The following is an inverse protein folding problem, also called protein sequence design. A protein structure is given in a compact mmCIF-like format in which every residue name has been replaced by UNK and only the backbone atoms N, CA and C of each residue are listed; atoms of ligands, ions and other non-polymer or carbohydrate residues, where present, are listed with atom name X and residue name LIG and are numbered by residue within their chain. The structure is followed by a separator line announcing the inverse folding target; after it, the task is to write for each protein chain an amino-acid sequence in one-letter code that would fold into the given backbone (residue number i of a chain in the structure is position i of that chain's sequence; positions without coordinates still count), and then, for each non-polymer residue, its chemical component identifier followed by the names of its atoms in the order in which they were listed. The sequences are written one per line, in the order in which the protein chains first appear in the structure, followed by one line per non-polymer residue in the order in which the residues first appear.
data_IF_001804061264
#
_entry.id   IF_001804061264
#
_cell.length_a   1.000
_cell.length_b   1.000
_cell.length_c   1.000
_cell.angle_alpha   90.00
_cell.angle_beta   90.00
_cell.angle_gamma   90.00
#
_symmetry.space_group_name_H-M   'P 1'
#
loop_
_entity.id
_entity.type
_entity.pdbx_description
1 polymer ?
#
# COMPACT_ATOMS: atom_id res chain seq x y z
N UNK A 1 14.49 -3.67 -4.81
CA UNK A 1 14.57 -2.47 -5.03
C UNK A 1 15.83 -1.87 -4.14
N UNK A 2 16.45 -0.98 -4.21
CA UNK A 2 17.01 -0.48 -2.94
C UNK A 2 16.80 0.21 -1.90
N UNK A 3 15.91 1.00 -1.77
CA UNK A 3 15.06 1.47 -0.21
C UNK A 3 14.15 0.97 0.10
N UNK A 4 13.25 -0.05 -0.27
CA UNK A 4 12.39 -1.31 -0.02
C UNK A 4 13.04 -2.57 0.68
N UNK A 5 14.69 -3.23 -0.05
CA UNK A 5 15.17 -3.32 0.91
C UNK A 5 15.91 -3.45 1.92
N UNK A 6 16.31 -2.20 1.95
CA UNK A 6 16.55 -1.35 3.18
C UNK A 6 15.86 -1.59 4.32
N UNK A 7 14.76 -0.70 3.87
CA UNK A 7 13.17 -1.05 4.88
C UNK A 7 12.62 -2.32 5.37
N UNK A 8 12.75 -3.00 4.82
CA UNK A 8 11.97 -4.44 5.24
C UNK A 8 13.35 -5.22 5.77
N UNK A 9 14.85 -4.83 5.87
CA UNK A 9 15.65 -5.12 6.54
C UNK A 9 15.46 -4.56 8.01
N UNK A 10 15.48 -2.97 8.03
CA UNK A 10 14.75 -2.75 8.95
C UNK A 10 13.74 -2.60 10.62
N UNK A 11 12.58 -3.37 9.26
CA UNK A 11 11.43 -3.19 9.80
C UNK A 11 11.78 -5.11 10.21
N UNK A 12 12.54 -5.74 9.75
CA UNK A 12 12.68 -7.12 10.06
C UNK A 12 11.74 -7.97 9.48
N UNK A 13 11.21 -7.83 8.43
CA UNK A 13 10.16 -8.45 8.39
C UNK A 13 10.03 -9.89 7.67
N UNK A 14 11.54 -10.07 7.68
CA UNK A 14 11.57 -11.23 7.41
C UNK A 14 11.16 -11.75 5.59
N UNK A 15 10.59 -12.98 5.93
CA UNK A 15 9.58 -13.73 4.33
C UNK A 15 8.37 -13.61 4.40
N UNK A 16 8.33 -12.78 5.60
CA UNK A 16 6.31 -12.91 5.99
C UNK A 16 5.73 -12.01 5.13
N UNK A 17 6.41 -10.73 4.67
CA UNK A 17 5.76 -9.73 4.21
C UNK A 17 6.82 -9.51 2.86
N UNK A 18 6.80 -9.17 1.54
CA UNK A 18 7.24 -9.19 0.70
C UNK A 18 6.98 -7.61 0.18
N UNK A 19 8.27 -6.71 0.58
CA UNK A 19 7.74 -5.14 0.00
C UNK A 19 8.37 -5.23 -1.07
N UNK A 20 7.20 -4.72 -1.64
CA UNK A 20 7.49 -4.18 -3.51
C UNK A 20 7.62 -3.06 -3.51
N UNK A 21 8.34 -2.26 -4.41
CA UNK A 21 8.38 -0.78 -4.85
C UNK A 21 7.84 -0.40 -6.17
N UNK A 22 6.84 0.42 -6.18
CA UNK A 22 6.06 1.00 -6.90
C UNK A 22 6.60 2.51 -7.65
N UNK A 23 8.36 2.67 -7.65
CA UNK A 23 8.87 3.84 -7.96
C UNK A 23 8.46 5.20 -9.14
N UNK A 24 7.36 4.61 -9.71
CA UNK A 24 6.95 5.28 -10.64
C UNK A 24 5.53 5.73 -10.19
N UNK A 25 4.89 5.00 -9.64
CA UNK A 25 3.71 5.38 -9.20
C UNK A 25 2.76 4.31 -10.17
N UNK A 26 2.70 3.50 -11.07
CA UNK A 26 2.52 3.22 -12.25
C UNK A 26 1.62 2.42 -11.95
N UNK A 27 1.61 1.43 -10.50
CA UNK A 27 0.40 0.46 -10.40
C UNK A 27 -0.12 1.10 -9.26
N UNK A 28 -0.02 2.51 -8.75
CA UNK A 28 -0.85 3.70 -7.71
C UNK A 28 -1.72 4.14 -8.67
N UNK A 29 -1.33 4.61 -9.24
CA UNK A 29 -2.27 5.06 -10.81
C UNK A 29 -3.24 3.97 -11.70
N UNK A 30 -2.67 3.46 -12.29
CA UNK A 30 -3.47 1.86 -12.87
C UNK A 30 -4.53 1.71 -11.79
N UNK A 31 -4.52 1.44 -10.82
CA UNK A 31 -5.91 1.43 -9.61
C UNK A 31 -6.27 2.29 -9.28
N UNK A 32 -6.22 4.10 -9.91
CA UNK A 32 -6.46 5.39 -9.56
C UNK A 32 -6.89 5.72 -7.84
N UNK A 33 -5.04 4.87 -7.13
CA UNK A 33 -4.93 5.09 -5.99
C UNK A 33 -4.16 5.95 -5.50
N UNK A 34 -3.60 7.09 -7.01
CA UNK A 34 -2.45 7.93 -6.54
C UNK A 34 -2.74 8.91 -5.81
N UNK A 35 -2.09 9.63 -5.11
CA UNK A 35 -2.09 10.41 -4.31
C UNK A 35 -1.02 11.98 -4.85
N UNK A 36 -1.82 13.13 -4.71
CA UNK A 36 -0.76 14.22 -5.18
C UNK A 36 -0.14 14.93 -3.92
N UNK A 37 0.95 14.44 -3.15
CA UNK A 37 1.44 15.26 -2.50
C UNK A 37 2.77 16.46 -2.85
N UNK A 38 2.88 16.40 -3.28
CA UNK A 38 3.56 17.75 -4.44
C UNK A 38 3.48 18.85 -3.22
N UNK A 39 2.54 19.29 -2.76
CA UNK A 39 2.46 20.32 -1.38
C UNK A 39 2.92 19.81 -0.50
N UNK A 40 3.09 18.82 -0.07
CA UNK A 40 3.97 18.01 1.21
C UNK A 40 5.10 17.88 0.61
N UNK A 41 6.31 18.17 -0.37
CA UNK A 41 7.09 17.80 -1.04
C UNK A 41 7.75 16.32 -1.23
N UNK A 42 6.53 15.59 -1.47
CA UNK A 42 7.03 14.58 -1.46
C UNK A 42 6.63 13.88 -2.59
N UNK A 43 6.10 14.48 -3.84
CA UNK A 43 5.33 14.11 -5.30
C UNK A 43 3.81 13.21 -5.18
N UNK A 44 3.71 12.36 -6.12
CA UNK A 44 2.99 11.35 -6.45
C UNK A 44 3.19 10.45 -5.11
N UNK A 45 2.17 10.05 -4.81
CA UNK A 45 2.32 8.70 -3.97
C UNK A 45 0.84 7.91 -3.86
N UNK A 46 1.32 6.46 -3.31
CA UNK A 46 -0.07 5.62 -2.68
C UNK A 46 -1.00 6.19 -2.05
N UNK A 47 -2.38 6.18 -1.86
CA UNK A 47 -3.43 6.33 -0.86
C UNK A 47 -3.10 5.28 -0.32
N UNK A 48 -3.11 5.38 1.50
CA UNK A 48 -2.73 4.31 2.31
C UNK A 48 -4.56 3.39 1.90
N UNK A 49 -4.31 1.77 1.47
CA UNK A 49 -5.36 1.14 1.47
C UNK A 49 -4.77 -0.26 1.53
N UNK A 50 -5.45 -0.92 2.02
CA UNK A 50 -5.39 -2.74 1.69
C UNK A 50 -6.15 -2.89 0.61
N UNK A 51 -5.61 -4.68 0.17
CA UNK A 51 -6.57 -5.27 -1.45
C UNK A 51 -6.17 -6.50 -0.98
N UNK A 52 -7.35 -7.13 -1.22
CA UNK A 52 -7.16 -8.80 -0.87
C UNK A 52 -7.75 -8.72 -2.22
N UNK A 53 -6.96 -9.87 -3.18
CA UNK A 53 -7.11 -10.18 -4.54
C UNK A 53 -7.08 -11.86 -4.58
N UNK A 54 -8.03 -12.20 -5.37
CA UNK A 54 -7.65 -14.11 -5.10
C UNK A 54 -7.47 -13.77 -7.22
N UNK A 55 -6.96 -14.89 -7.49
CA UNK A 55 -6.58 -14.98 -9.09
C UNK A 55 -6.85 -13.88 -9.96
N UNK A 56 -6.23 -12.61 -9.72
CA UNK A 56 -6.12 -11.31 -10.37
C UNK A 56 -7.13 -10.48 -10.13
N UNK A 57 -8.35 -11.03 -9.00
CA UNK A 57 -9.54 -10.09 -9.27
C UNK A 57 -9.34 -10.23 -7.67
N UNK A 58 -9.74 -8.14 -7.71
CA UNK A 58 -10.33 -8.02 -6.39
C UNK A 58 -11.46 -8.43 -5.47
N UNK A 59 -11.24 -8.69 -4.54
CA UNK A 59 -12.38 -9.22 -3.64
C UNK A 59 -12.76 -8.28 -2.70
N UNK A 60 -11.90 -7.48 -2.16
CA UNK A 60 -11.89 -6.10 -1.04
C UNK A 60 -10.74 -5.34 -1.37
N UNK A 61 -11.43 -4.32 -0.77
CA UNK A 61 -10.66 -3.03 -1.47
C UNK A 61 -11.00 -1.91 -0.12
N UNK A 62 -10.11 -1.85 0.80
CA UNK A 62 -10.03 -0.51 1.90
C UNK A 62 -9.30 0.35 1.89
N UNK A 63 -9.69 1.10 1.54
CA UNK A 63 -9.35 2.62 1.00
C UNK A 63 -9.39 3.71 2.24
N UNK A 64 -8.42 4.26 3.06
CA UNK A 64 -8.47 5.17 3.93
C UNK A 64 -9.26 6.41 3.71
N UNK A 65 -10.07 7.69 4.20
CA UNK A 65 -10.47 8.38 4.03
C UNK A 65 -9.16 9.52 4.79
N UNK A 66 -8.46 10.21 4.00
CA UNK A 66 -8.22 11.43 4.34
C UNK A 66 -6.86 10.83 5.38
N UNK A 67 -6.56 11.15 6.90
CA UNK A 67 -5.45 10.51 7.54
C UNK A 67 -6.26 9.62 8.29
N UNK A 68 -6.43 8.59 8.37
CA UNK A 68 -7.25 7.85 8.98
C UNK A 68 -5.93 6.43 8.70
N UNK A 69 -6.32 5.87 9.85
CA UNK A 69 -6.01 3.96 9.46
C UNK A 69 -6.98 3.38 10.00
N UNK A 70 -8.20 2.63 9.43
CA UNK A 70 -9.28 2.11 10.20
C UNK A 70 -9.49 1.00 9.28
N UNK A 71 -9.38 1.52 7.56
CA UNK A 71 -9.98 0.34 6.70
C UNK A 71 -9.28 -0.16 6.03
N UNK A 72 -7.85 0.01 6.81
CA UNK A 72 -6.85 -0.65 6.13
C UNK A 72 -5.27 -1.32 6.64
N UNK A 73 -5.98 -1.77 8.18
CA UNK A 73 -5.38 -2.45 9.24
C UNK A 73 -5.21 -4.14 8.88
N UNK A 74 -4.53 -4.66 9.67
CA UNK A 74 -4.51 -6.23 9.58
C UNK A 74 -5.46 -6.75 10.29
N UNK A 75 -5.64 -6.45 11.35
CA UNK A 75 -6.81 -6.73 11.91
C UNK A 75 -8.73 -6.60 11.23
N UNK A 76 -8.85 -5.44 10.42
CA UNK A 76 -9.56 -4.94 10.11
C UNK A 76 -9.91 -6.70 8.51
N UNK A 77 -8.38 -6.45 7.60
CA UNK A 77 -8.03 -7.03 7.15
C UNK A 77 -9.02 -8.76 7.24
N UNK A 78 -7.87 -8.91 8.21
CA UNK A 78 -8.58 -10.70 8.46
C UNK A 78 -9.75 -11.12 8.85
N UNK A 79 -10.76 -9.72 9.25
CA UNK A 79 -12.03 -10.24 9.75
C UNK A 79 -13.01 -10.23 8.12
N UNK A 80 -12.24 -9.87 7.27
CA UNK A 80 -12.92 -10.16 5.92
C UNK A 80 -12.41 -10.95 4.66
N UNK A 81 -11.31 -11.74 5.28
CA UNK A 81 -11.39 -12.94 4.95
C UNK A 81 -11.89 -13.77 5.49
#
# INVERSE_FOLDING_TARGET
AFVMGAWAKDQQVGDKVLLLADGNADFAKALGLELDATGMGIGIRSQRYALVADNGVVTHLGVEEGRNFEASKAETILATL
#
